data_IF_000308521768
#
_entry.id   IF_000308521768
#
_cell.length_a   1.000
_cell.length_b   1.000
_cell.length_c   1.000
_cell.angle_alpha   90.00
_cell.angle_beta   90.00
_cell.angle_gamma   90.00
#
_symmetry.space_group_name_H-M   'P 1'
#
loop_
_entity.id
_entity.type
_entity.pdbx_description
1 polymer ?
#
# COMPACT_ATOMS: atom_id res chain seq x y z
N UNK A 1 9.74 -24.24 -16.27
CA UNK A 1 9.62 -23.83 -15.61
C UNK A 1 10.33 -22.67 -14.49
N UNK A 2 10.74 -21.73 -15.12
CA UNK A 2 11.77 -20.77 -14.58
C UNK A 2 10.98 -20.07 -13.78
N UNK A 3 10.55 -20.41 -12.42
CA UNK A 3 9.96 -19.70 -11.01
C UNK A 3 10.35 -17.87 -11.88
N UNK A 4 9.15 -16.87 -11.64
CA UNK A 4 9.44 -15.90 -11.47
C UNK A 4 10.10 -15.21 -10.80
N UNK A 5 10.84 -15.97 -9.80
CA UNK A 5 11.95 -15.32 -8.66
C UNK A 5 13.00 -15.09 -9.44
N UNK A 6 13.49 -15.98 -10.62
CA UNK A 6 14.65 -15.87 -11.94
C UNK A 6 14.66 -14.59 -12.44
N UNK A 7 13.76 -13.85 -12.54
CA UNK A 7 13.86 -12.57 -12.72
C UNK A 7 14.21 -11.50 -11.52
N UNK A 8 13.64 -11.64 -10.63
CA UNK A 8 14.35 -10.33 -9.30
C UNK A 8 15.24 -10.92 -8.84
N UNK A 9 16.46 -11.69 -9.08
CA UNK A 9 17.60 -11.97 -8.53
C UNK A 9 18.85 -11.21 -9.65
N UNK A 10 18.44 -10.88 -10.78
CA UNK A 10 19.62 -10.18 -11.65
C UNK A 10 19.89 -9.01 -11.82
N UNK A 11 20.74 -8.59 -11.42
CA UNK A 11 21.82 -7.71 -11.06
C UNK A 11 21.64 -6.14 -10.54
N UNK A 12 21.83 -6.54 -9.25
CA UNK A 12 22.08 -5.39 -8.10
C UNK A 12 23.21 -4.50 -8.68
N UNK A 13 23.98 -4.19 -9.62
CA UNK A 13 25.26 -4.15 -9.85
C UNK A 13 26.08 -3.62 -11.16
N UNK A 14 25.28 -2.04 -11.35
CA UNK A 14 25.69 -0.84 -11.69
C UNK A 14 24.88 0.21 -12.42
N UNK A 15 24.64 0.87 -11.32
CA UNK A 15 24.47 2.63 -12.14
C UNK A 15 24.94 3.72 -11.13
N UNK A 16 26.21 3.85 -11.63
CA UNK A 16 26.41 5.46 -11.16
C UNK A 16 26.98 6.16 -13.08
N UNK A 17 25.72 7.10 -12.93
CA UNK A 17 25.81 7.91 -14.22
C UNK A 17 24.63 9.04 -14.11
N UNK A 18 24.92 10.08 -13.26
CA UNK A 18 24.34 11.71 -13.38
C UNK A 18 24.01 11.66 -14.82
N UNK A 19 23.12 12.19 -15.46
CA UNK A 19 22.66 13.33 -16.17
C UNK A 19 21.84 14.56 -15.72
N UNK A 20 21.64 15.58 -16.58
CA UNK A 20 21.61 16.77 -15.88
C UNK A 20 20.04 17.11 -16.66
N UNK A 21 19.05 18.36 -15.75
CA UNK A 21 17.75 18.35 -16.02
C UNK A 21 17.83 19.91 -17.08
N UNK A 22 17.36 19.54 -18.17
CA UNK A 22 17.21 21.20 -18.89
C UNK A 22 15.79 20.97 -19.90
N UNK A 23 14.38 21.20 -19.67
CA UNK A 23 13.64 21.89 -20.30
C UNK A 23 12.38 21.89 -20.00
N UNK A 24 11.68 22.48 -19.46
CA UNK A 24 10.59 22.62 -19.30
C UNK A 24 9.67 23.87 -20.63
N UNK A 25 8.93 22.95 -20.91
CA UNK A 25 8.04 23.82 -22.09
C UNK A 25 6.72 23.67 -21.89
N UNK A 26 5.48 24.53 -21.71
CA UNK A 26 3.78 24.82 -21.21
C UNK A 26 2.99 24.39 -22.70
N UNK A 27 2.39 23.61 -22.52
CA UNK A 27 1.06 24.01 -23.60
C UNK A 27 -0.57 23.51 -22.99
N UNK A 28 -0.83 24.24 -22.92
CA UNK A 28 -2.34 24.56 -22.41
C UNK A 28 -3.58 23.87 -23.24
N UNK A 29 -4.44 22.75 -23.07
CA UNK A 29 -5.22 22.91 -23.59
C UNK A 29 -6.09 22.00 -22.75
N UNK A 30 -7.83 22.21 -22.31
CA UNK A 30 -8.41 21.31 -21.58
C UNK A 30 -9.49 20.31 -22.43
N UNK A 31 -9.53 19.24 -22.56
CA UNK A 31 -10.94 19.29 -22.67
C UNK A 31 -11.59 18.28 -21.95
N UNK A 32 -13.19 18.44 -21.72
CA UNK A 32 -13.80 18.15 -20.26
C UNK A 32 -14.33 16.80 -20.42
N UNK A 33 -14.41 16.39 -19.31
CA UNK A 33 -14.62 14.30 -18.95
C UNK A 33 -16.39 14.29 -20.09
N UNK A 34 -16.14 13.43 -21.23
CA UNK A 34 -17.29 12.59 -21.35
C UNK A 34 -17.22 11.34 -20.52
N UNK A 35 -18.71 10.92 -19.96
CA UNK A 35 -18.89 10.22 -19.06
C UNK A 35 -18.63 8.00 -19.64
N UNK A 36 -17.55 7.89 -18.80
CA UNK A 36 -17.03 6.73 -19.56
C UNK A 36 -18.07 5.52 -18.34
N UNK A 37 -18.44 4.57 -19.04
CA UNK A 37 -19.43 3.15 -18.49
C UNK A 37 -18.98 2.90 -17.31
N UNK A 38 -19.71 2.14 -16.13
CA UNK A 38 -18.93 1.91 -14.86
C UNK A 38 -18.47 0.31 -15.71
N UNK A 39 -17.44 0.13 -15.15
CA UNK A 39 -16.86 -0.96 -15.16
C UNK A 39 -17.04 -1.41 -14.01
N UNK A 40 -17.19 -2.92 -13.48
CA UNK A 40 -16.95 -3.54 -12.65
C UNK A 40 -15.54 -3.67 -12.03
N UNK A 41 -14.95 -2.28 -12.10
CA UNK A 41 -13.41 -2.10 -11.19
C UNK A 41 -13.69 -2.32 -10.04
N UNK A 42 -12.28 -2.06 -9.38
CA UNK A 42 -11.46 -2.02 -7.80
C UNK A 42 -11.85 -0.94 -7.00
N UNK A 43 -12.80 -0.67 -7.17
CA UNK A 43 -13.27 0.99 -6.16
C UNK A 43 -13.11 1.01 -4.54
N UNK A 44 -12.28 1.86 -3.76
CA UNK A 44 -12.35 2.15 -2.57
C UNK A 44 -13.72 2.02 -2.25
N UNK A 45 -13.61 1.37 -0.60
CA UNK A 45 -15.14 0.88 0.00
C UNK A 45 -14.81 1.16 1.40
N UNK A 46 -16.11 1.83 2.21
CA UNK A 46 -16.04 2.52 3.64
C UNK A 46 -17.13 1.12 3.42
N UNK A 47 -17.04 0.30 4.78
CA UNK A 47 -18.08 -0.99 4.98
C UNK A 47 -18.44 -0.09 5.96
N UNK A 48 -19.76 0.27 6.74
CA UNK A 48 -20.07 1.19 8.01
C UNK A 48 -21.51 0.04 8.54
N UNK A 49 -21.10 0.11 9.70
CA UNK A 49 -22.18 -1.05 10.91
C UNK A 49 -22.12 0.45 11.88
N UNK A 50 -23.45 0.16 12.71
CA UNK A 50 -24.15 1.43 12.96
C UNK A 50 -23.72 1.76 13.96
N UNK A 51 -22.65 1.64 14.85
CA UNK A 51 -22.23 1.39 16.03
C UNK A 51 -20.40 1.82 15.88
N UNK A 52 -19.68 2.02 14.80
CA UNK A 52 -18.53 2.42 15.34
C UNK A 52 -17.88 3.59 14.64
N UNK A 53 -17.53 4.42 15.50
CA UNK A 53 -16.96 5.99 15.19
C UNK A 53 -15.99 6.03 14.99
N UNK A 54 -15.63 6.61 12.59
CA UNK A 54 -15.01 6.49 12.62
C UNK A 54 -14.61 8.28 13.39
N UNK A 55 -13.12 8.58 13.63
CA UNK A 55 -12.65 9.56 14.11
C UNK A 55 -12.54 10.56 13.33
N UNK A 56 -12.47 10.50 11.94
CA UNK A 56 -11.88 10.85 11.22
C UNK A 56 -10.24 10.62 10.55
N UNK A 57 -9.43 11.02 9.40
CA UNK A 57 -8.28 10.64 8.97
C UNK A 57 -7.05 12.03 9.75
N UNK A 58 -7.71 13.07 10.34
CA UNK A 58 -6.92 13.84 11.46
C UNK A 58 -7.14 13.57 12.40
N UNK A 59 -7.89 12.33 13.42
CA UNK A 59 -8.11 12.53 14.30
C UNK A 59 -7.31 10.79 14.73
N UNK A 60 -7.00 10.10 14.14
CA UNK A 60 -6.19 8.90 14.15
C UNK A 60 -4.59 9.25 15.07
N UNK A 61 -4.45 8.04 15.77
CA UNK A 61 -3.14 8.76 16.65
C UNK A 61 -1.89 7.42 16.55
N UNK A 62 -2.51 6.03 16.06
CA UNK A 62 -2.05 4.91 15.37
C UNK A 62 -2.33 4.35 14.05
N UNK A 63 -0.77 4.06 13.55
CA UNK A 63 -1.14 3.00 12.30
C UNK A 63 -0.23 2.07 12.70
N UNK A 64 -1.09 0.86 12.74
CA UNK A 64 0.02 -0.25 12.56
C UNK A 64 -0.14 -1.10 11.13
N UNK A 65 0.88 -1.21 10.89
CA UNK A 65 1.21 -1.36 9.40
C UNK A 65 1.60 -2.76 8.67
N UNK A 66 1.10 -4.12 8.68
CA UNK A 66 1.21 -5.40 8.30
C UNK A 66 1.24 -5.08 6.96
N UNK A 67 2.15 -6.34 6.14
CA UNK A 67 2.67 -6.14 5.01
C UNK A 67 3.77 -6.95 4.29
N UNK A 68 4.01 -5.98 3.14
CA UNK A 68 5.15 -6.57 2.40
C UNK A 68 6.27 -5.75 2.34
N UNK A 69 6.88 -5.70 1.09
CA UNK A 69 7.90 -4.82 0.61
C UNK A 69 7.22 -3.17 0.33
N UNK A 70 5.79 -3.05 0.01
CA UNK A 70 5.39 -1.90 -0.52
C UNK A 70 5.24 -0.95 0.92
N UNK A 71 5.16 -1.63 1.81
CA UNK A 71 5.34 -1.04 2.95
C UNK A 71 6.25 -0.73 4.02
N UNK A 72 7.17 -1.81 3.87
CA UNK A 72 7.93 -1.76 4.26
C UNK A 72 9.07 -0.37 5.10
N UNK A 73 9.22 -0.31 6.34
CA UNK A 73 10.18 0.76 7.30
C UNK A 73 11.29 0.60 7.09
N UNK A 74 11.81 -0.08 7.53
CA UNK A 74 13.41 -0.77 7.37
C UNK A 74 13.29 -1.51 9.02
N UNK A 75 12.54 -1.74 9.50
CA UNK A 75 12.45 -1.92 11.18
C UNK A 75 11.25 -2.18 11.86
N UNK A 76 11.07 -2.95 12.70
CA UNK A 76 9.52 -3.61 13.17
C UNK A 76 9.65 -2.63 14.31
N UNK A 77 10.23 -1.61 14.47
CA UNK A 77 9.83 -0.85 15.87
C UNK A 77 9.12 0.25 15.41
N UNK A 78 8.36 0.78 16.75
CA UNK A 78 7.36 1.70 16.41
C UNK A 78 8.37 3.29 16.53
N UNK A 79 7.95 3.85 15.34
CA UNK A 79 8.50 5.33 14.62
C UNK A 79 7.10 6.37 15.25
N UNK A 80 7.81 7.20 16.38
CA UNK A 80 6.93 8.19 16.83
C UNK A 80 7.50 9.57 15.83
N UNK A 81 6.69 9.91 14.79
CA UNK A 81 6.97 11.12 13.90
C UNK A 81 6.69 11.83 14.38
N UNK A 82 5.72 12.47 15.83
CA UNK A 82 5.24 13.61 16.40
C UNK A 82 6.30 14.27 16.72
N UNK A 83 7.71 13.57 17.43
CA UNK A 83 8.86 14.15 18.08
C UNK A 83 9.55 14.37 17.32
N UNK A 84 9.61 14.17 15.67
CA UNK A 84 10.76 15.17 15.11
C UNK A 84 10.20 16.47 15.03
N UNK A 85 9.63 16.84 15.62
CA UNK A 85 8.96 18.47 15.61
C UNK A 85 9.87 19.69 15.14
N UNK A 86 11.70 19.52 15.36
CA UNK A 86 12.37 21.01 15.33
C UNK A 86 13.35 19.79 14.43
N UNK A 87 13.48 21.05 12.93
CA UNK A 87 14.33 20.90 12.19
C UNK A 87 13.71 21.15 10.76
N UNK A 88 14.76 22.11 9.83
CA UNK A 88 13.98 22.85 8.35
C UNK A 88 13.89 21.87 7.46
N UNK A 89 14.65 20.43 7.60
CA UNK A 89 14.43 19.43 6.93
C UNK A 89 14.36 18.36 7.86
N UNK A 90 13.13 17.60 7.05
CA UNK A 90 12.71 16.18 8.33
C UNK A 90 13.06 14.96 7.73
N UNK A 91 14.32 14.55 7.83
CA UNK A 91 14.94 13.33 7.37
C UNK A 91 13.67 12.14 7.97
N UNK A 92 13.00 11.00 6.95
CA UNK A 92 12.52 10.49 7.37
C UNK A 92 12.43 9.08 8.91
N UNK A 93 12.46 8.97 9.68
CA UNK A 93 12.84 8.33 10.61
C UNK A 93 13.39 6.61 10.33
N UNK A 94 12.98 6.10 8.49
CA UNK A 94 13.18 4.84 8.77
C UNK A 94 14.42 4.72 8.39
N UNK A 95 14.58 3.64 9.13
CA UNK A 95 16.15 2.45 9.36
C UNK A 95 16.11 1.38 8.52
N UNK A 96 16.32 1.13 7.67
CA UNK A 96 16.31 0.20 7.18
C UNK A 96 15.81 0.04 5.75
N UNK A 97 15.73 -1.02 4.83
CA UNK A 97 15.36 -1.15 3.40
C UNK A 97 13.79 -0.93 3.68
N UNK A 98 13.05 -0.19 2.92
CA UNK A 98 11.86 0.32 2.13
C UNK A 98 11.62 -0.07 1.18
N UNK A 99 12.31 -0.89 0.13
CA UNK A 99 12.31 -1.16 -1.48
C UNK A 99 11.56 0.19 -2.52
N UNK A 100 11.94 1.27 -2.16
CA UNK A 100 11.59 2.59 -2.39
C UNK A 100 12.81 3.12 -3.18
N UNK A 101 13.04 4.40 -3.32
CA UNK A 101 14.43 5.01 -4.08
C UNK A 101 14.88 5.31 -2.97
N UNK A 102 16.58 5.79 -3.34
CA UNK A 102 17.57 5.87 -2.67
C UNK A 102 17.20 6.54 -1.03
N UNK A 103 16.57 7.41 -1.30
CA UNK A 103 15.75 8.44 0.04
C UNK A 103 14.62 7.64 0.85
N UNK A 104 14.36 6.27 0.44
CA UNK A 104 14.06 5.45 1.42
C UNK A 104 12.21 5.52 1.43
N UNK A 105 11.85 7.17 0.62
CA UNK A 105 10.29 7.19 0.73
C UNK A 105 9.37 6.58 0.05
N UNK A 106 8.85 5.54 1.32
CA UNK A 106 7.83 4.89 0.22
C UNK A 106 6.03 5.73 0.78
N UNK A 107 5.34 5.44 0.70
CA UNK A 107 3.97 5.72 0.39
C UNK A 107 3.54 6.06 2.10
N UNK A 108 4.28 5.27 3.32
CA UNK A 108 3.71 5.62 4.89
C UNK A 108 4.74 6.75 4.97
N UNK A 109 5.98 7.02 4.40
CA UNK A 109 6.97 7.89 4.43
C UNK A 109 6.15 9.51 4.05
N UNK A 110 5.47 9.36 3.00
CA UNK A 110 4.92 10.75 2.45
C UNK A 110 3.53 10.68 3.21
N UNK A 111 2.76 9.85 3.77
CA UNK A 111 1.80 10.16 4.76
C UNK A 111 1.81 10.93 5.96
N UNK A 112 3.16 10.51 6.36
CA UNK A 112 4.12 11.28 7.61
C UNK A 112 4.10 12.71 6.96
N UNK A 113 4.64 12.61 5.69
CA UNK A 113 5.54 14.07 5.68
C UNK A 113 4.54 15.47 5.28
N UNK A 114 3.35 14.86 4.74
CA UNK A 114 2.04 15.46 4.34
C UNK A 114 0.92 15.58 5.51
N UNK A 115 1.14 15.15 6.15
CA UNK A 115 0.26 15.33 7.56
C UNK A 115 1.19 15.26 8.93
N UNK A 116 1.71 16.83 8.73
CA UNK A 116 2.41 17.08 9.46
C UNK A 116 1.80 17.17 10.71
N UNK A 117 0.64 17.99 11.25
CA UNK A 117 -0.03 18.76 12.10
C UNK A 117 -0.43 17.35 13.11
N UNK A 118 -0.64 16.19 12.36
CA UNK A 118 -1.17 14.94 12.65
C UNK A 118 -0.38 14.51 14.09
N UNK A 119 -0.47 14.20 14.94
CA UNK A 119 0.66 13.61 16.23
C UNK A 119 0.25 11.99 16.12
N UNK A 120 1.07 11.72 14.78
CA UNK A 120 0.82 10.31 14.23
C UNK A 120 1.62 9.41 14.50
N UNK A 121 1.33 8.10 14.97
CA UNK A 121 2.59 7.42 15.11
C UNK A 121 2.13 6.07 14.14
N UNK A 122 3.85 5.63 13.76
CA UNK A 122 3.53 4.30 12.60
C UNK A 122 4.58 3.44 13.58
N UNK A 123 3.97 2.09 13.99
CA UNK A 123 4.10 1.23 14.03
C UNK A 123 4.11 -0.25 12.61
N UNK A 124 4.80 0.33 11.94
CA UNK A 124 5.87 -0.72 10.73
C UNK A 124 5.64 -2.25 11.25
N UNK A 125 5.32 -3.70 10.87
CA UNK A 125 5.74 -4.56 11.29
C UNK A 125 5.88 -5.14 9.44
N UNK A 126 5.61 -4.71 8.32
CA UNK A 126 5.58 -5.14 7.30
C UNK A 126 7.26 -5.30 6.68
N UNK A 127 7.20 -6.50 5.95
CA UNK A 127 8.68 -6.92 5.35
C UNK A 127 8.84 -7.23 4.72
N UNK A 128 9.92 -7.12 3.57
CA UNK A 128 10.50 -7.47 2.09
C UNK A 128 10.08 -8.87 1.77
N UNK A 129 9.38 -8.99 0.64
CA UNK A 129 8.68 -10.30 0.38
C UNK A 129 7.74 -10.77 1.27
N UNK A 130 6.90 -10.57 1.73
CA UNK A 130 6.21 -11.11 2.74
C UNK A 130 5.34 -12.07 2.16
N UNK A 131 4.48 -12.88 2.51
CA UNK A 131 3.33 -13.75 2.30
C UNK A 131 2.53 -13.75 3.22
N UNK A 132 1.51 -13.83 3.12
CA UNK A 132 0.39 -14.26 4.32
C UNK A 132 0.87 -15.30 5.54
N UNK A 133 2.06 -16.09 5.60
CA UNK A 133 2.49 -16.41 6.46
C UNK A 133 3.40 -15.90 7.10
N UNK A 134 4.36 -14.80 6.47
CA UNK A 134 5.09 -13.98 7.63
C UNK A 134 3.95 -12.97 8.20
N UNK A 135 2.97 -12.68 7.34
CA UNK A 135 2.15 -11.67 8.12
C UNK A 135 1.94 -12.30 9.40
N UNK A 136 1.63 -13.92 9.57
CA UNK A 136 1.27 -14.65 11.22
C UNK A 136 2.28 -13.96 12.45
N UNK A 137 3.22 -14.08 11.93
CA UNK A 137 5.21 -13.84 12.99
C UNK A 137 4.28 -11.81 13.37
N UNK A 138 3.93 -11.15 12.19
CA UNK A 138 4.32 -9.79 12.05
C UNK A 138 2.33 -9.54 12.89
N UNK A 139 1.73 -10.34 12.87
CA UNK A 139 0.62 -10.17 13.95
C UNK A 139 1.02 -10.39 15.51
N UNK A 140 1.70 -11.58 15.18
CA UNK A 140 2.42 -12.13 16.57
C UNK A 140 3.37 -11.44 17.24
N UNK A 141 3.98 -10.67 16.96
CA UNK A 141 5.14 -9.62 17.07
C UNK A 141 3.96 -8.60 17.66
N UNK A 142 3.00 -8.14 17.44
CA UNK A 142 2.42 -6.89 17.65
C UNK A 142 1.75 -7.41 19.08
N UNK A 143 0.80 -8.24 18.81
CA UNK A 143 0.13 -9.18 20.25
C UNK A 143 1.55 -9.86 21.60
N UNK A 144 2.85 -9.79 21.14
CA UNK A 144 3.17 -9.82 21.73
C UNK A 144 4.26 -8.73 22.83
N UNK A 145 3.98 -7.62 22.14
CA UNK A 145 4.89 -6.10 21.79
C UNK A 145 4.19 -5.22 22.64
N UNK A 146 2.89 -5.42 22.42
CA UNK A 146 2.14 -3.78 23.20
C UNK A 146 1.72 -4.60 24.35
N UNK A 147 2.37 -3.53 25.46
CA UNK A 147 1.64 -3.59 26.55
C UNK A 147 0.31 -2.08 26.23
N UNK A 148 -0.63 -2.06 25.82
CA UNK A 148 -1.83 -1.45 24.96
C UNK A 148 -1.83 0.05 26.12
N UNK A 149 -0.72 0.77 25.30
CA UNK A 149 -0.95 2.08 24.89
C UNK A 149 -1.59 3.01 24.03
N UNK A 150 -2.64 2.09 23.00
CA UNK A 150 -3.37 2.30 21.93
C UNK A 150 -4.42 2.67 22.29
N UNK A 151 -5.67 3.48 21.58
CA UNK A 151 -6.13 4.13 21.72
C UNK A 151 -7.20 3.26 20.58
N UNK A 152 -8.44 2.14 20.53
CA UNK A 152 -9.28 1.61 19.38
C UNK A 152 -9.88 2.18 18.76
N UNK A 153 -10.29 3.17 18.93
CA UNK A 153 -11.35 4.42 18.71
C UNK A 153 -9.89 5.57 17.44
N UNK A 154 -8.90 5.15 17.93
CA UNK A 154 -7.80 6.09 16.91
C UNK A 154 -6.49 5.86 16.51
N UNK A 155 -6.83 4.19 16.90
CA UNK A 155 -5.72 2.89 16.08
C UNK A 155 -6.02 2.30 14.72
N UNK A 156 -5.63 2.43 13.27
CA UNK A 156 -5.93 1.97 12.61
C UNK A 156 -4.97 0.71 12.24
N UNK A 157 -5.45 -0.45 11.68
CA UNK A 157 -4.76 -1.23 11.45
C UNK A 157 -4.95 -1.75 9.93
N UNK A 158 -3.76 -1.73 9.32
CA UNK A 158 -3.42 -1.69 8.02
C UNK A 158 -2.99 -2.87 7.24
N UNK A 159 -3.56 -3.39 6.62
CA UNK A 159 -2.75 -4.64 5.26
C UNK A 159 -2.88 -4.31 4.37
N UNK A 160 -1.43 -4.84 3.81
CA UNK A 160 -1.39 -4.32 2.30
C UNK A 160 -0.29 -5.92 2.37
N UNK A 161 -0.69 -7.09 1.71
CA UNK A 161 0.33 -8.09 1.80
C UNK A 161 -0.98 -8.72 0.37
N UNK A 162 -0.13 -9.80 -0.60
CA UNK A 162 -0.22 -10.60 -1.58
C UNK A 162 0.32 -10.65 -2.86
N UNK A 163 1.27 -9.47 -2.80
CA UNK A 163 1.93 -9.34 -4.24
C UNK A 163 2.87 -10.95 -4.15
N UNK A 164 3.48 -11.07 -3.24
CA UNK A 164 4.39 -12.41 -2.85
C UNK A 164 3.45 -14.01 -2.89
N UNK A 165 2.35 -13.67 -2.73
CA UNK A 165 1.64 -14.81 -2.51
C UNK A 165 0.98 -15.18 -3.98
N UNK A 166 0.62 -14.25 -5.04
CA UNK A 166 0.03 -14.31 -6.02
C UNK A 166 1.24 -14.64 -7.32
N UNK A 167 3.02 -14.85 -6.51
CA UNK A 167 3.67 -15.21 -7.26
C UNK A 167 3.97 -16.40 -7.81
N UNK A 168 3.23 -17.00 -6.32
CA UNK A 168 3.46 -19.37 -6.35
C UNK A 168 1.74 -19.42 -6.40
N UNK A 169 1.28 -18.81 -6.24
CA UNK A 169 -0.47 -19.52 -6.75
C UNK A 169 -1.33 -18.63 -7.42
N UNK A 170 -2.20 -19.58 -8.44
CA UNK A 170 -3.18 -18.77 -9.22
C UNK A 170 -4.37 -18.65 -8.01
N UNK A 171 -5.27 -19.07 -7.25
CA UNK A 171 -5.93 -19.29 -6.86
C UNK A 171 -5.71 -18.94 -5.27
N UNK A 172 -6.29 -18.14 -4.35
CA UNK A 172 -5.92 -17.60 -2.72
C UNK A 172 -7.06 -17.62 -1.90
N UNK A 173 -8.42 -18.22 -2.22
CA UNK A 173 -9.17 -18.82 -1.06
C UNK A 173 -8.23 -18.58 0.31
N UNK A 174 -7.73 -19.99 0.36
CA UNK A 174 -7.27 -20.56 1.78
C UNK A 174 -6.24 -19.40 2.18
N UNK A 175 -5.58 -18.50 1.18
CA UNK A 175 -4.54 -18.19 1.91
C UNK A 175 -5.02 -16.67 2.25
N UNK A 176 -6.21 -16.34 1.45
CA UNK A 176 -6.81 -14.90 1.87
C UNK A 176 -7.60 -15.33 3.78
N UNK A 177 -7.99 -16.88 3.53
CA UNK A 177 -8.76 -17.27 4.69
C UNK A 177 -8.07 -17.41 6.07
N UNK A 178 -6.74 -17.46 5.56
CA UNK A 178 -5.67 -17.95 6.69
C UNK A 178 -5.31 -16.04 7.10
N UNK A 179 -5.49 -15.14 5.78
CA UNK A 179 -5.17 -13.43 6.43
C UNK A 179 -6.50 -13.74 7.41
N UNK A 180 -7.84 -13.80 6.95
CA UNK A 180 -8.99 -13.21 7.69
C UNK A 180 -8.57 -13.47 9.19
N UNK A 181 -8.00 -15.18 9.19
CA UNK A 181 -7.61 -15.65 10.57
C UNK A 181 -6.76 -14.49 11.90
N UNK A 182 -5.90 -14.09 11.05
CA UNK A 182 -5.19 -13.07 11.81
C UNK A 182 -6.11 -12.06 12.29
N UNK A 183 -6.75 -11.52 11.13
CA UNK A 183 -7.58 -10.39 11.80
C UNK A 183 -8.82 -10.01 12.45
N UNK A 184 -9.06 -11.56 13.08
CA UNK A 184 -9.77 -11.82 14.32
C UNK A 184 -9.20 -12.25 14.90
N UNK A 185 -7.44 -12.20 14.99
CA UNK A 185 -6.84 -12.11 16.24
C UNK A 185 -6.07 -10.66 16.70
N UNK A 186 -6.17 -9.71 15.83
CA UNK A 186 -6.71 -8.51 15.71
C UNK A 186 -7.80 -8.03 16.45
N UNK A 187 -8.25 -8.14 15.78
CA UNK A 187 -10.10 -7.66 16.45
C UNK A 187 -10.25 -8.20 17.83
N UNK A 188 -10.07 -9.70 18.06
CA UNK A 188 -9.92 -10.32 19.67
C UNK A 188 -9.00 -8.90 20.88
N UNK A 189 -8.25 -8.59 19.84
CA UNK A 189 -6.99 -8.08 21.23
C UNK A 189 -7.76 -6.61 21.07
N UNK A 190 -8.71 -6.20 20.32
CA UNK A 190 -8.96 -4.83 20.52
C UNK A 190 -9.26 -4.15 19.12
N UNK A 191 -8.63 -4.69 18.43
CA UNK A 191 -8.69 -3.49 17.22
C UNK A 191 -9.98 -3.42 16.49
N UNK A 192 -10.08 -2.05 15.87
CA UNK A 192 -11.88 -1.50 15.13
C UNK A 192 -11.43 -1.23 14.46
N UNK A 193 -10.68 -0.59 13.70
CA UNK A 193 -11.04 0.28 12.73
C UNK A 193 -9.33 -0.06 11.86
N UNK A 194 -10.08 -0.52 10.11
CA UNK A 194 -8.89 -2.05 9.52
C UNK A 194 -9.35 -1.19 8.04
N UNK A 195 -8.12 -1.14 7.71
CA UNK A 195 -7.70 -0.69 6.54
C UNK A 195 -6.87 -1.69 5.63
N UNK A 196 -7.72 -2.53 4.75
CA UNK A 196 -7.00 -3.68 3.85
C UNK A 196 -6.85 -2.77 2.71
N UNK A 197 -5.89 -2.85 1.77
CA UNK A 197 -4.99 -2.49 0.31
C UNK A 197 -5.39 -3.56 -0.44
N UNK A 198 -5.61 -3.77 -1.83
CA UNK A 198 -5.85 -5.14 -2.71
C UNK A 198 -4.61 -4.75 -3.30
N UNK A 199 -4.11 -6.12 -4.09
CA UNK A 199 -2.87 -5.94 -5.05
C UNK A 199 -2.76 -5.29 -6.47
N UNK A 200 -2.11 -4.33 -6.76
CA UNK A 200 -1.86 -3.49 -7.78
C UNK A 200 -1.49 -4.45 -9.16
N UNK A 201 -2.05 -3.95 -10.44
CA UNK A 201 -2.13 -5.22 -11.85
C UNK A 201 -0.40 -5.69 -11.97
N UNK A 202 0.05 -5.96 -11.00
CA UNK A 202 1.59 -6.43 -11.09
C UNK A 202 1.90 -6.90 -12.58
N UNK A 203 0.99 -7.56 -13.44
CA UNK A 203 1.00 -7.96 -14.61
C UNK A 203 1.46 -7.15 -15.41
N UNK A 204 1.21 -5.68 -15.37
CA UNK A 204 1.58 -4.37 -15.99
C UNK A 204 3.03 -4.06 -15.31
N UNK A 205 3.39 -4.53 -14.58
CA UNK A 205 5.11 -4.16 -13.90
C UNK A 205 6.08 -4.58 -15.28
N UNK A 206 7.24 -3.89 -14.84
CA UNK A 206 8.16 -4.62 -15.75
C UNK A 206 8.49 -5.87 -15.49
N UNK A 207 8.55 -6.80 -14.62
CA UNK A 207 8.43 -8.20 -14.40
C UNK A 207 7.10 -8.79 -14.80
N UNK A 208 6.40 -8.28 -14.82
CA UNK A 208 4.96 -8.49 -15.36
C UNK A 208 4.61 -8.84 -16.84
N UNK A 209 4.93 -7.74 -17.75
CA UNK A 209 5.34 -7.85 -19.14
C UNK A 209 6.60 -9.01 -19.25
N UNK A 210 7.31 -9.27 -18.54
CA UNK A 210 8.98 -10.06 -18.81
C UNK A 210 8.35 -11.39 -18.52
N UNK A 211 7.15 -11.84 -18.11
CA UNK A 211 6.77 -13.25 -17.87
C UNK A 211 6.91 -13.42 -18.70
N UNK A 212 6.79 -15.40 -18.76
CA UNK A 212 6.68 -16.39 -20.23
C UNK A 212 4.94 -16.24 -20.01
N UNK A 213 4.10 -16.07 -19.30
CA UNK A 213 2.73 -16.18 -19.73
C UNK A 213 1.71 -15.03 -18.79
N UNK A 214 0.66 -14.76 -19.21
CA UNK A 214 0.23 -13.52 -18.76
C UNK A 214 -0.56 -14.38 -17.29
N UNK A 215 0.14 -13.31 -16.69
CA UNK A 215 0.09 -13.34 -14.35
C UNK A 215 -1.25 -12.54 -13.89
N UNK A 216 -2.26 -11.40 -14.68
CA UNK A 216 -2.84 -10.88 -14.52
C UNK A 216 -3.72 -11.50 -13.80
N UNK A 217 -4.03 -12.50 -14.43
CA UNK A 217 -5.70 -13.50 -13.51
C UNK A 217 -5.35 -13.81 -11.74
N UNK A 218 -3.81 -14.22 -11.36
CA UNK A 218 -3.93 -14.33 -9.77
C UNK A 218 -3.74 -12.77 -9.26
N UNK A 219 -3.77 -11.77 -9.64
CA UNK A 219 -3.74 -10.70 -9.08
C UNK A 219 -5.26 -10.14 -8.87
N UNK A 220 -5.89 -10.73 -9.87
CA UNK A 220 -7.96 -10.30 -9.84
C UNK A 220 -7.94 -11.39 -9.26
N UNK A 221 -7.86 -12.44 -8.82
CA UNK A 221 -8.24 -13.63 -7.84
C UNK A 221 -8.04 -13.42 -6.60
N UNK A 222 -6.90 -12.71 -6.19
CA UNK A 222 -6.30 -12.11 -5.14
C UNK A 222 -7.74 -10.78 -4.43
N UNK A 223 -7.84 -9.98 -5.33
CA UNK A 223 -8.12 -8.96 -4.83
C UNK A 223 -9.77 -9.06 -4.78
N UNK A 224 -10.72 -10.01 -5.85
CA UNK A 224 -11.80 -10.82 -5.55
C UNK A 224 -11.88 -11.53 -4.35
N UNK A 225 -11.34 -12.11 -3.98
CA UNK A 225 -10.99 -13.04 -2.46
C UNK A 225 -11.20 -12.13 -1.53
N UNK A 226 -10.17 -10.98 -1.80
CA UNK A 226 -10.01 -10.12 -0.48
C UNK A 226 -11.25 -9.09 -0.22
N UNK A 227 -11.94 -8.99 -1.46
CA UNK A 227 -13.38 -8.15 -1.42
C UNK A 227 -14.29 -8.91 -0.55
N UNK A 228 -14.39 -9.98 -1.51
CA UNK A 228 -15.28 -10.75 -0.75
C UNK A 228 -15.10 -11.62 1.09
N UNK A 229 -14.17 -11.50 1.29
CA UNK A 229 -13.55 -11.71 2.71
C UNK A 229 -13.71 -10.50 3.73
N UNK A 230 -13.03 -9.05 3.29
CA UNK A 230 -13.39 -8.32 3.54
C UNK A 230 -15.00 -8.00 4.01
N UNK A 231 -15.71 -8.46 3.21
CA UNK A 231 -17.34 -7.94 3.26
C UNK A 231 -17.68 -8.83 4.54
N UNK A 232 -17.45 -10.22 4.35
CA UNK A 232 -17.67 -10.91 5.41
C UNK A 232 -17.78 -10.42 6.58
N UNK A 233 -16.40 -10.43 6.61
CA UNK A 233 -15.44 -9.27 8.19
C UNK A 233 -16.33 -8.76 8.87
N UNK A 234 -16.53 -7.53 7.67
CA UNK A 234 -17.51 -6.39 8.12
C UNK A 234 -18.52 -6.74 8.19
N UNK A 235 -19.07 -7.93 8.22
CA UNK A 235 -20.88 -8.64 8.47
C UNK A 235 -20.58 -8.94 9.65
N UNK A 236 -19.25 -9.86 10.18
CA UNK A 236 -19.44 -10.33 10.92
C UNK A 236 -19.13 -9.67 12.67
N UNK A 237 -18.34 -8.81 12.11
CA UNK A 237 -18.09 -7.53 13.18
C UNK A 237 -18.40 -6.20 13.12
N UNK A 238 -19.77 -5.69 13.18
CA UNK A 238 -20.30 -5.05 13.57
C UNK A 238 -20.04 -3.97 14.43
N UNK A 239 -19.04 -3.96 15.62
CA UNK A 239 -18.20 -2.73 16.03
C UNK A 239 -16.54 -1.79 14.99
N UNK A 240 -16.40 -2.71 14.02
CA UNK A 240 -15.97 -2.41 13.40
C UNK A 240 -15.59 -1.74 12.36
N UNK A 241 -14.94 -0.80 11.87
CA UNK A 241 -15.39 0.19 10.40
C UNK A 241 -14.21 -0.53 10.05
N UNK A 242 -14.76 -1.06 8.72
CA UNK A 242 -13.54 -1.76 7.76
C UNK A 242 -13.61 -1.26 6.58
N UNK A 243 -12.48 -0.42 5.78
CA UNK A 243 -12.19 0.52 4.77
C UNK A 243 -11.37 -0.88 3.84
N UNK A 244 -11.56 -1.11 2.30
CA UNK A 244 -10.84 -1.34 1.10
C UNK A 244 -10.33 -0.38 0.59
N UNK A 245 -9.00 0.34 0.86
CA UNK A 245 -8.29 1.26 -0.44
C UNK A 245 -7.63 0.06 -1.62
N UNK A 246 -7.98 0.65 -2.93
CA UNK A 246 -7.74 0.26 -4.42
C UNK A 246 -6.43 0.89 -4.66
N UNK A 247 -5.36 0.08 -3.97
CA UNK A 247 -3.93 0.36 -5.18
C UNK A 247 -4.01 -0.40 -6.63
N UNK A 248 -5.31 -1.39 -6.81
CA UNK A 248 -5.09 -1.87 -8.42
C UNK A 248 -6.08 -0.65 -8.94
N UNK A 249 -6.88 0.01 -8.46
CA UNK A 249 -7.03 0.85 -9.03
C UNK A 249 -6.64 2.01 -9.76
N UNK A 250 -5.73 2.50 -8.26
CA UNK A 250 -4.64 3.45 -8.30
C UNK A 250 -3.78 2.97 -9.43
N UNK A 251 -2.82 2.42 -9.67
CA UNK A 251 -1.89 1.65 -10.46
C UNK A 251 -2.62 2.06 -11.95
N UNK A 252 -3.74 1.74 -11.66
CA UNK A 252 -4.32 1.33 -13.65
C UNK A 252 -4.81 2.71 -13.93
N UNK A 253 -5.25 3.38 -12.74
CA UNK A 253 -5.15 4.92 -13.43
C UNK A 253 -4.31 5.54 -13.80
N UNK A 254 -3.09 5.54 -13.00
CA UNK A 254 -1.75 6.21 -13.15
C UNK A 254 -1.13 5.44 -14.30
N UNK A 255 -0.92 4.21 -14.53
CA UNK A 255 -0.22 3.61 -16.13
C UNK A 255 -1.26 3.63 -17.49
N UNK A 256 -2.52 4.21 -17.16
CA UNK A 256 -3.82 4.35 -18.35
C UNK A 256 -3.05 5.62 -19.01
N UNK A 257 -3.25 6.79 -18.14
CA UNK A 257 -3.01 7.96 -18.18
C UNK A 257 -1.41 8.50 -17.72
N UNK A 258 -0.29 8.68 -17.94
CA UNK A 258 1.19 8.27 -17.35
C UNK A 258 1.60 10.32 -17.47
N UNK A 259 1.38 10.67 -18.64
CA UNK A 259 1.34 12.06 -18.96
C UNK A 259 0.50 13.11 -17.85
N UNK A 260 -0.50 12.54 -17.26
CA UNK A 260 -1.60 13.20 -16.80
C UNK A 260 -0.92 13.47 -14.84
N UNK A 261 0.03 12.08 -14.61
CA UNK A 261 0.40 11.94 -13.31
C UNK A 261 1.71 12.44 -14.08
N UNK A 262 2.46 13.26 -15.26
CA UNK A 262 3.77 13.69 -15.11
C UNK A 262 4.71 12.54 -15.36
N UNK A 263 4.53 11.38 -15.68
CA UNK A 263 5.31 10.40 -16.62
C UNK A 263 5.37 10.32 -17.62
N UNK A 264 6.63 9.52 -18.23
CA UNK A 264 6.12 9.65 -20.32
C UNK A 264 5.84 8.34 -20.43
N UNK A 265 5.22 8.31 -21.23
CA UNK A 265 4.52 6.45 -21.96
C UNK A 265 5.96 6.04 -21.87
N UNK A 266 7.10 6.01 -22.01
CA UNK A 266 8.31 5.20 -21.88
C UNK A 266 8.41 4.35 -19.91
N UNK A 267 7.75 5.06 -19.31
CA UNK A 267 8.05 4.52 -18.22
C UNK A 267 7.07 4.06 -17.58
N UNK A 268 6.03 3.84 -17.91
CA UNK A 268 5.33 2.30 -17.99
C UNK A 268 6.17 1.01 -17.49
N UNK A 269 6.74 0.92 -18.61
CA UNK A 269 7.78 -0.37 -18.97
C UNK A 269 8.99 -0.62 -18.00
N UNK A 270 9.48 0.94 -18.12
CA UNK A 270 11.25 1.03 -17.72
C UNK A 270 11.47 0.52 -16.20
N UNK A 271 12.53 -0.59 -15.87
CA UNK A 271 12.96 -0.84 -14.84
C UNK A 271 14.07 0.02 -14.20
N UNK A 272 13.95 1.08 -13.24
CA UNK A 272 14.88 1.80 -13.27
C UNK A 272 14.46 3.23 -13.80
N UNK A 273 13.35 3.33 -13.77
CA UNK A 273 12.89 4.48 -14.53
C UNK A 273 12.07 5.37 -13.49
N UNK A 274 10.97 6.26 -14.13
CA UNK A 274 10.71 7.20 -13.16
C UNK A 274 9.72 6.49 -12.72
N UNK A 275 8.92 5.55 -12.89
CA UNK A 275 7.40 4.63 -11.97
C UNK A 275 8.21 3.85 -11.35
N UNK A 276 9.26 2.90 -12.11
CA UNK A 276 9.72 1.64 -11.30
C UNK A 276 11.37 1.88 -11.37
N UNK A 277 11.30 1.24 -9.92
CA UNK A 277 12.69 1.17 -9.10
C UNK A 277 13.47 0.41 -9.55
N UNK A 278 12.68 -1.06 -9.59
CA UNK A 278 13.58 -2.62 -10.38
C UNK A 278 12.47 -3.09 -11.15
N UNK A 279 12.23 -4.08 -11.50
CA UNK A 279 11.11 -4.90 -12.49
C UNK A 279 9.92 -4.84 -11.43
N UNK A 280 9.90 -4.50 -10.04
CA UNK A 280 8.36 -5.00 -9.39
C UNK A 280 8.35 -3.40 -8.59
N UNK A 281 9.08 -3.25 -7.58
CA UNK A 281 8.69 -1.96 -6.66
C UNK A 281 8.63 -0.57 -7.50
N UNK A 282 7.82 0.19 -7.31
CA UNK A 282 6.75 1.64 -7.62
C UNK A 282 8.60 2.52 -7.03
N UNK A 283 8.86 3.36 -7.81
CA UNK A 283 9.72 4.97 -7.14
C UNK A 283 9.02 5.68 -5.85
N UNK A 284 9.52 6.13 -5.05
CA UNK A 284 8.79 7.30 -4.36
C UNK A 284 8.02 7.91 -5.13
N UNK A 285 8.41 8.53 -5.99
CA UNK A 285 7.25 9.32 -7.02
C UNK A 285 5.69 8.42 -7.24
N UNK A 286 5.67 7.18 -7.46
CA UNK A 286 4.82 6.80 -7.29
C UNK A 286 3.48 6.10 -5.96
N UNK A 287 5.07 5.79 -5.17
CA UNK A 287 4.44 6.08 -3.70
C UNK A 287 3.63 7.03 -2.90
N UNK A 288 4.45 8.29 -3.88
CA UNK A 288 3.62 9.71 -3.26
C UNK A 288 1.94 9.47 -3.79
N UNK A 289 1.94 9.80 -5.49
CA UNK A 289 0.35 9.49 -5.77
C UNK A 289 0.10 8.47 -4.51
N UNK A 290 0.17 6.91 -4.23
CA UNK A 290 -0.52 5.89 -3.48
C UNK A 290 -0.93 6.75 -2.06
N UNK A 291 0.00 7.28 -1.55
CA UNK A 291 -0.09 8.33 -0.20
C UNK A 291 -1.04 9.36 -0.28
N UNK A 292 -0.90 10.19 -1.42
CA UNK A 292 -1.85 11.19 -1.29
C UNK A 292 -3.69 10.83 -1.69
N UNK A 293 -3.29 9.81 -2.61
CA UNK A 293 -5.09 8.93 -3.00
C UNK A 293 -5.26 8.09 -1.76
N UNK A 294 -4.61 7.27 -0.56
CA UNK A 294 -4.89 7.01 0.18
C UNK A 294 -5.51 7.79 1.39
N UNK A 295 -4.87 9.15 1.56
CA UNK A 295 -4.91 10.24 2.17
C UNK A 295 -6.89 10.84 1.87
N UNK A 296 -6.15 11.14 0.56
CA UNK A 296 -7.77 11.44 0.40
C UNK A 296 -9.07 10.69 0.49
N UNK A 297 -8.54 9.29 0.34
CA UNK A 297 -9.64 8.25 0.56
C UNK A 297 -9.94 8.53 2.19
N UNK A 298 -8.94 8.32 2.95
CA UNK A 298 -9.20 8.13 4.59
C UNK A 298 -10.07 9.99 4.76
N UNK A 299 -10.22 10.92 4.12
CA UNK A 299 -10.15 12.51 4.49
C UNK A 299 -11.84 11.93 3.71
N UNK A 300 -12.15 11.23 3.00
CA UNK A 300 -13.53 11.07 2.46
C UNK A 300 -14.25 10.13 3.36
N UNK A 301 -14.25 9.38 4.11
CA UNK A 301 -14.69 8.50 4.72
C UNK A 301 -15.54 8.98 5.97
N UNK A 302 -16.87 9.08 5.91
CA UNK A 302 -17.84 9.81 6.54
C UNK A 302 -17.70 10.00 8.01
N UNK A 303 -17.82 10.91 8.61
CA UNK A 303 -17.54 10.80 10.08
C UNK A 303 -19.02 10.77 10.55
N UNK A 304 -19.24 9.69 11.27
CA UNK A 304 -21.02 9.47 12.15
C UNK A 304 -20.59 9.97 13.51
#
# INVERSE_FOLDING_TARGET
MKTVWGLFKARDSSLAGARDDSKLAADSDSPRPESLSASNGSQNTSLNTSTSPWPGFPALKDLFIFGDSYSAIGSASAVDWSRSRGGKHRELPFKGETYADADGTNWVGYLLAEHRDAELRVHGYAEGGARVSAVEAQVGAFLGGTAKPWDPARSLFVTWVGINDCAYAETHAETVGRLFHLEERLYAAGARLFLFIDVPPIGRSPAGMRASSDISATYTNWNDTLRSAVAAFAGAHPAARVLTFSASDTFTRVLDDPGRHGFAEADVSAAGGAMWRDHLHPTSRVHRILARDIAAFLTSVSLR
#
